data_IF_901596771010
#
_entry.id   IF_901596771010
#
_cell.length_a   1.000
_cell.length_b   1.000
_cell.length_c   1.000
_cell.angle_alpha   90.00
_cell.angle_beta   90.00
_cell.angle_gamma   90.00
#
_symmetry.space_group_name_H-M   'P 1'
#
loop_
_entity.id
_entity.type
_entity.pdbx_description
1 polymer ?
#
# COMPACT_ATOMS: atom_id res chain seq x y z
N UNK A 1 -7.38 0.54 10.26
CA UNK A 1 -5.84 1.05 10.69
C UNK A 1 -5.91 2.89 10.28
N UNK A 2 -6.05 4.00 10.87
CA UNK A 2 -6.30 5.16 10.00
C UNK A 2 -5.28 5.65 9.55
N UNK A 3 -5.12 6.10 8.35
CA UNK A 3 -3.53 6.87 7.88
C UNK A 3 -3.50 8.00 8.28
N UNK A 4 -4.01 8.94 8.90
CA UNK A 4 -3.76 10.03 9.86
C UNK A 4 -2.77 9.42 10.86
N UNK A 5 -2.67 7.97 11.73
CA UNK A 5 -2.07 7.95 12.46
C UNK A 5 -1.21 7.09 12.58
N UNK A 6 0.40 7.94 11.74
CA UNK A 6 1.61 7.16 11.52
C UNK A 6 2.40 7.07 12.85
N UNK A 7 1.97 7.61 13.92
CA UNK A 7 2.76 7.27 14.56
C UNK A 7 1.91 6.00 15.61
N UNK A 8 0.76 5.28 15.55
CA UNK A 8 -0.12 4.88 16.14
C UNK A 8 0.68 2.88 15.21
N UNK A 9 1.21 3.39 13.93
CA UNK A 9 1.53 2.19 12.87
C UNK A 9 2.53 2.23 13.58
N UNK A 10 3.66 3.23 13.32
CA UNK A 10 4.91 2.99 13.47
C UNK A 10 5.41 2.49 14.60
N UNK A 11 4.47 2.91 16.29
CA UNK A 11 4.30 1.97 16.94
C UNK A 11 4.05 0.24 17.46
N UNK A 12 3.17 0.65 16.15
CA UNK A 12 2.79 -1.04 16.09
C UNK A 12 3.76 -1.76 15.34
N UNK A 13 4.81 -1.46 14.24
CA UNK A 13 5.61 -2.08 13.52
C UNK A 13 6.66 -1.87 14.59
N UNK A 14 6.91 -1.31 15.20
CA UNK A 14 7.62 -1.31 16.61
C UNK A 14 7.46 -2.24 17.73
N UNK A 15 6.45 -2.98 18.00
CA UNK A 15 5.66 -3.47 19.45
C UNK A 15 5.73 -5.29 18.03
N UNK A 16 5.73 -5.44 16.83
CA UNK A 16 6.70 -6.27 15.87
C UNK A 16 7.81 -7.03 15.85
N UNK A 17 8.98 -5.97 16.37
CA UNK A 17 9.95 -5.55 16.46
C UNK A 17 10.39 -4.82 15.18
N UNK A 18 10.18 -4.52 14.39
CA UNK A 18 10.25 -3.86 13.03
C UNK A 18 10.12 -1.94 13.38
N UNK A 19 11.46 -1.64 13.24
CA UNK A 19 11.88 0.04 13.38
C UNK A 19 11.67 0.09 11.99
N UNK A 20 10.80 0.91 11.66
CA UNK A 20 10.52 1.44 10.09
C UNK A 20 10.85 3.22 10.08
N UNK A 21 11.96 3.45 9.38
CA UNK A 21 12.04 5.00 9.50
C UNK A 21 11.12 5.82 9.06
N UNK A 22 11.07 6.80 10.32
CA UNK A 22 9.56 7.99 9.94
C UNK A 22 10.05 8.52 8.55
N UNK A 23 10.62 9.09 8.23
CA UNK A 23 11.02 9.72 6.40
C UNK A 23 10.48 8.46 5.76
N UNK A 24 10.58 6.86 5.85
CA UNK A 24 9.80 5.97 4.42
C UNK A 24 8.40 6.06 4.68
N UNK A 25 8.21 5.81 5.84
CA UNK A 25 6.67 6.02 5.98
C UNK A 25 6.04 6.77 5.60
N UNK A 26 6.55 8.61 5.85
CA UNK A 26 5.85 9.46 5.25
C UNK A 26 5.97 9.86 3.96
N UNK A 27 7.01 9.20 2.78
CA UNK A 27 7.16 8.76 1.39
C UNK A 27 5.78 7.90 1.13
N UNK A 28 5.77 7.00 1.71
CA UNK A 28 4.67 5.86 1.56
C UNK A 28 3.30 6.30 1.47
N UNK A 29 3.30 7.17 2.71
CA UNK A 29 2.14 8.07 2.41
C UNK A 29 1.76 9.10 1.54
N UNK A 30 2.82 9.66 1.31
CA UNK A 30 2.44 10.72 0.04
C UNK A 30 2.07 10.21 -1.07
N UNK A 31 3.34 8.81 -1.42
CA UNK A 31 2.52 8.02 -2.62
C UNK A 31 1.56 7.33 -2.85
N UNK A 32 0.53 7.05 -1.50
CA UNK A 32 -0.71 6.99 -1.38
C UNK A 32 -1.92 8.18 -1.73
N UNK A 33 -1.77 9.57 -1.27
CA UNK A 33 -1.97 10.69 -1.60
C UNK A 33 -1.88 11.11 -3.00
N UNK A 34 -1.10 11.28 -3.72
CA UNK A 34 -0.62 12.04 -5.00
C UNK A 34 -0.46 11.01 -6.12
N UNK A 35 -0.45 9.59 -5.67
CA UNK A 35 0.11 7.96 -6.71
C UNK A 35 -1.42 7.55 -6.47
N UNK A 36 -1.84 6.75 -5.54
CA UNK A 36 -2.54 5.57 -5.74
C UNK A 36 -4.12 6.03 -6.10
N UNK A 37 -4.20 7.42 -5.15
CA UNK A 37 -5.83 7.93 -5.12
C UNK A 37 -6.19 8.36 -6.24
N UNK A 38 -4.98 9.11 -6.93
CA UNK A 38 -5.18 10.03 -8.60
C UNK A 38 -5.11 9.17 -9.32
N UNK A 39 -4.47 7.75 -9.78
CA UNK A 39 -4.52 6.71 -10.44
C UNK A 39 -5.91 5.71 -10.23
N UNK A 40 -6.71 5.76 -9.16
CA UNK A 40 -7.81 5.10 -8.98
C UNK A 40 -9.19 6.01 -9.84
N UNK A 41 -8.76 7.72 -9.75
CA UNK A 41 -9.24 8.67 -10.18
C UNK A 41 -10.17 8.07 -11.62
N UNK A 42 -8.30 8.76 -12.29
CA UNK A 42 -8.20 8.66 -13.42
C UNK A 42 -8.55 7.37 -14.71
N UNK A 43 -8.14 6.62 -14.01
CA UNK A 43 -8.73 4.80 -14.27
C UNK A 43 -9.95 4.93 -14.61
N UNK A 44 -10.91 5.36 -13.04
CA UNK A 44 -12.39 5.11 -13.15
C UNK A 44 -12.91 5.98 -14.04
N UNK A 45 -12.35 7.11 -14.38
CA UNK A 45 -12.95 7.87 -15.40
C UNK A 45 -12.41 7.51 -16.89
N UNK A 46 -11.49 6.22 -17.55
CA UNK A 46 -10.95 6.21 -18.79
C UNK A 46 -11.77 5.11 -18.74
N UNK A 47 -11.55 3.62 -17.62
CA UNK A 47 -12.18 2.38 -17.90
C UNK A 47 -13.78 2.03 -17.23
N UNK A 48 -14.39 1.45 -17.46
CA UNK A 48 -15.06 0.61 -16.83
C UNK A 48 -14.97 -0.14 -15.08
N UNK A 49 -15.60 -0.01 -14.28
CA UNK A 49 -15.28 -0.59 -12.94
C UNK A 49 -14.83 -2.16 -12.63
N UNK A 50 -15.23 -2.54 -13.83
CA UNK A 50 -14.69 -4.41 -14.19
C UNK A 50 -13.39 -4.23 -14.64
N UNK A 51 -12.90 -3.62 -15.81
CA UNK A 51 -11.69 -3.18 -15.77
C UNK A 51 -10.03 -2.47 -14.88
N UNK A 52 -11.28 -1.81 -14.36
CA UNK A 52 -10.35 -0.92 -13.22
C UNK A 52 -9.94 -2.03 -12.20
N UNK A 53 -11.15 -3.28 -11.41
CA UNK A 53 -10.90 -3.89 -10.77
C UNK A 53 -10.02 -5.22 -11.18
N UNK A 54 -9.98 -5.19 -12.26
CA UNK A 54 -9.28 -6.01 -13.00
C UNK A 54 -7.54 -6.12 -12.96
N UNK A 55 -7.27 -4.59 -12.98
CA UNK A 55 -6.01 -4.27 -13.01
C UNK A 55 -5.53 -4.06 -11.71
N UNK A 56 -6.29 -3.92 -10.39
CA UNK A 56 -5.81 -4.06 -9.20
C UNK A 56 -5.55 -5.87 -8.74
N UNK A 57 -6.52 -6.62 -9.19
CA UNK A 57 -6.12 -8.11 -9.24
C UNK A 57 -4.74 -8.57 -9.74
N UNK A 58 -4.77 -8.47 -11.08
CA UNK A 58 -3.52 -8.44 -11.81
C UNK A 58 -2.23 -7.83 -11.07
N UNK A 59 -2.16 -6.62 -10.96
CA UNK A 59 -1.14 -5.84 -10.48
C UNK A 59 -0.59 -6.41 -8.80
N UNK A 60 -1.89 -6.78 -7.74
CA UNK A 60 -0.91 -7.24 -6.81
C UNK A 60 -1.20 -8.92 -7.16
N UNK A 61 -1.65 -9.50 -8.13
CA UNK A 61 -1.48 -11.12 -8.46
C UNK A 61 0.17 -11.00 -8.79
N UNK A 62 0.87 -10.21 -10.09
CA UNK A 62 1.87 -10.27 -10.24
C UNK A 62 3.14 -9.65 -9.30
N UNK A 63 2.56 -8.47 -8.71
CA UNK A 63 3.98 -7.58 -8.29
C UNK A 63 3.80 -7.72 -6.81
N UNK A 64 2.45 -7.98 -6.66
CA UNK A 64 2.59 -8.35 -4.50
C UNK A 64 3.59 -9.75 -4.19
N UNK A 65 3.68 -10.39 -4.77
CA UNK A 65 5.02 -11.50 -4.37
C UNK A 65 6.12 -10.91 -5.02
N UNK A 66 6.50 -10.45 -5.56
CA UNK A 66 7.56 -9.71 -5.89
C UNK A 66 8.28 -8.43 -4.94
N UNK A 67 7.18 -7.91 -4.25
CA UNK A 67 7.33 -6.98 -3.83
C UNK A 67 7.38 -7.78 -1.90
N UNK A 68 6.36 -8.88 -1.97
CA UNK A 68 6.59 -9.48 -0.33
C UNK A 68 8.43 -10.17 -0.56
N UNK A 69 8.93 -10.71 -1.41
CA UNK A 69 10.14 -11.63 -1.45
C UNK A 69 11.24 -10.16 -0.73
N UNK A 70 10.70 -9.21 -1.96
CA UNK A 70 11.97 -8.19 -1.60
C UNK A 70 11.67 -7.85 -0.19
N UNK A 71 10.61 -7.30 0.01
CA UNK A 71 10.49 -6.78 2.01
C UNK A 71 11.11 -8.26 2.59
N UNK A 72 10.84 -9.35 2.72
CA UNK A 72 11.22 -10.51 3.11
C UNK A 72 12.86 -10.61 3.32
N UNK A 73 13.52 -10.17 1.90
CA UNK A 73 14.74 -10.26 1.86
C UNK A 73 15.63 -8.79 2.37
N UNK A 74 14.76 -8.01 2.93
CA UNK A 74 15.08 -6.84 2.77
C UNK A 74 16.17 -6.06 2.17
N UNK A 75 15.40 -6.13 0.88
CA UNK A 75 16.85 -5.32 -0.33
C UNK A 75 15.95 -3.82 -0.92
N UNK A 76 16.66 -3.22 -1.16
CA UNK A 76 16.14 -1.62 -1.22
C UNK A 76 15.58 -1.02 -0.21
N UNK A 77 14.72 -0.13 -0.37
CA UNK A 77 14.03 0.64 0.46
C UNK A 77 13.47 -0.31 1.87
N UNK A 78 13.56 -2.07 1.68
CA UNK A 78 13.42 -2.67 2.67
C UNK A 78 14.19 -2.93 3.69
N UNK A 79 15.36 -2.50 3.91
CA UNK A 79 16.59 -2.68 4.34
C UNK A 79 16.10 -3.04 6.34
N UNK A 80 14.69 -2.60 6.96
CA UNK A 80 14.46 -2.52 8.19
C UNK A 80 13.74 -3.71 8.29
N UNK A 81 13.39 -4.54 7.21
CA UNK A 81 12.74 -6.32 7.65
C UNK A 81 13.70 -6.98 7.34
N UNK A 82 15.28 -7.06 7.58
CA UNK A 82 16.03 -7.87 6.94
C UNK A 82 16.39 -8.81 8.62
N UNK A 83 16.20 -9.90 8.00
CA UNK A 83 16.28 -10.98 9.70
C UNK A 83 14.89 -10.57 10.45
N UNK A 84 13.74 -10.41 9.86
CA UNK A 84 12.85 -10.44 10.19
C UNK A 84 12.04 -11.82 9.90
N UNK A 85 10.93 -12.57 10.99
CA UNK A 85 10.24 -13.73 10.61
C UNK A 85 9.70 -13.38 9.34
N UNK A 86 8.99 -14.49 8.59
CA UNK A 86 8.22 -14.53 6.69
C UNK A 86 6.91 -14.03 7.62
N UNK A 87 6.27 -14.47 8.35
CA UNK A 87 5.10 -14.44 9.27
C UNK A 87 5.05 -12.74 9.48
N UNK A 88 5.93 -12.12 10.08
CA UNK A 88 5.71 -10.49 10.87
C UNK A 88 6.19 -9.85 9.05
N UNK A 89 6.72 -9.98 8.04
CA UNK A 89 7.07 -9.17 7.21
C UNK A 89 5.25 -9.64 6.36
N UNK A 90 4.95 -10.35 6.11
CA UNK A 90 3.54 -10.78 5.62
C UNK A 90 2.54 -9.91 6.02
N UNK A 91 2.31 -10.01 7.79
CA UNK A 91 1.76 -9.57 8.18
C UNK A 91 1.81 -7.32 8.12
N UNK A 92 2.44 -6.70 8.28
CA UNK A 92 2.88 -5.70 7.78
C UNK A 92 2.86 -5.50 5.89
N UNK A 93 3.29 -6.54 5.41
CA UNK A 93 2.99 -6.08 3.66
C UNK A 93 1.08 -6.40 3.43
N UNK A 94 0.42 -6.92 4.25
CA UNK A 94 -0.41 -6.91 3.68
C UNK A 94 -1.83 -5.74 4.50
N UNK A 95 -1.25 -5.17 5.69
CA UNK A 95 -1.91 -4.07 5.91
C UNK A 95 -1.51 -2.99 5.12
N UNK A 96 0.10 -2.86 4.97
CA UNK A 96 0.32 -1.73 4.10
C UNK A 96 -0.44 -2.09 1.96
N UNK A 97 -0.40 -3.12 1.84
CA UNK A 97 -1.50 -3.22 0.40
C UNK A 97 -2.75 -2.78 0.70
N UNK A 98 -3.68 -3.55 2.07
CA UNK A 98 -4.58 -3.14 2.14
C UNK A 98 -5.07 -1.34 2.34
N UNK A 99 -4.02 -0.48 2.85
CA UNK A 99 -3.85 0.53 2.59
C UNK A 99 -3.65 1.25 0.97
N UNK A 100 -3.13 0.67 0.46
CA UNK A 100 -2.75 0.88 -1.25
C UNK A 100 -4.18 0.51 -1.70
N UNK A 101 -4.66 -0.15 -1.56
CA UNK A 101 -5.90 -0.57 -2.59
C UNK A 101 -7.54 0.61 -1.68
N UNK A 102 -7.35 0.90 -0.82
CA UNK A 102 -8.20 1.85 -0.13
C UNK A 102 -7.80 2.94 -0.48
N UNK A 103 -6.78 3.61 -0.61
CA UNK A 103 -6.51 4.78 -1.88
C UNK A 103 -7.29 4.93 -2.65
N UNK A 104 -6.70 3.60 -3.48
CA UNK A 104 -6.87 3.46 -4.92
C UNK A 104 -8.23 3.37 -5.17
N UNK A 105 -9.54 2.52 -4.17
CA UNK A 105 -11.10 2.56 -4.54
C UNK A 105 -11.38 3.58 -4.16
N UNK A 106 -10.70 4.38 -3.10
CA UNK A 106 -11.34 5.77 -2.51
C UNK A 106 -11.14 7.27 -3.96
N UNK A 107 -10.09 6.98 -4.60
CA UNK A 107 -9.95 7.94 -5.84
C UNK A 107 -11.21 7.41 -6.76
N UNK A 108 -11.62 6.14 -7.09
CA UNK A 108 -12.18 5.32 -7.71
C UNK A 108 -13.82 5.90 -7.20
N UNK A 109 -14.23 5.76 -5.99
CA UNK A 109 -15.12 6.41 -5.61
C UNK A 109 -15.49 7.85 -5.71
N UNK A 110 -14.50 8.20 -5.87
CA UNK A 110 -14.68 10.07 -5.74
C UNK A 110 -14.80 10.56 -7.31
N UNK A 111 -14.47 9.45 -8.03
CA UNK A 111 -14.79 9.48 -9.60
C UNK A 111 -16.56 9.64 -9.98
N UNK A 112 -16.56 8.07 -9.54
CA UNK A 112 -18.29 7.89 -9.91
C UNK A 112 -18.95 9.14 -9.07
N UNK A 113 -18.67 9.54 -8.12
CA UNK A 113 -19.50 10.85 -6.77
C UNK A 113 -19.36 11.78 -7.67
N UNK A 114 -18.69 12.15 -8.22
CA UNK A 114 -18.28 13.60 -9.29
C UNK A 114 -18.31 13.44 -10.45
N UNK A 115 -18.60 12.52 -11.23
CA UNK A 115 -18.72 12.25 -12.87
C UNK A 115 -19.97 11.17 -12.93
N UNK A 116 -19.97 10.96 -12.23
CA UNK A 116 -21.01 9.23 -12.82
C UNK A 116 -22.39 9.64 -12.52
#
# INVERSE_FOLDING_TARGET
MDVFKLDNILSYYSSLGVKVPKKHSKYGMIERWIGYLPVGFVLSWVLNLEMVLLIIIVTLALVGPIELYLMYRGFGPWKFFRGKPLKIVAKIFLLEAYNVVGYFLLGVLLQLLILG
#
